data_IF_368435168270
#
_entry.id   IF_368435168270
#
_cell.length_a   1.000
_cell.length_b   1.000
_cell.length_c   1.000
_cell.angle_alpha   90.00
_cell.angle_beta   90.00
_cell.angle_gamma   90.00
#
_symmetry.space_group_name_H-M   'P 1'
#
loop_
_entity.id
_entity.type
_entity.pdbx_description
1 polymer ?
#
# COMPACT_ATOMS: atom_id res chain seq x y z
N UNK A 1 16.15 -24.77 8.26
CA UNK A 1 15.71 -23.89 7.49
C UNK A 1 16.28 -22.63 8.19
N UNK A 2 18.23 -22.26 7.24
CA UNK A 2 18.24 -20.81 8.16
C UNK A 2 17.67 -19.59 8.44
N UNK A 3 17.40 -19.02 9.53
CA UNK A 3 16.53 -18.33 9.95
C UNK A 3 17.00 -16.71 8.68
N UNK A 4 17.96 -17.00 8.93
CA UNK A 4 18.61 -15.38 8.11
C UNK A 4 18.45 -15.34 6.75
N UNK A 5 18.03 -16.92 5.76
CA UNK A 5 17.19 -16.71 4.43
C UNK A 5 15.70 -16.06 5.12
N UNK A 6 15.10 -16.05 5.88
CA UNK A 6 13.37 -16.12 6.10
C UNK A 6 13.55 -14.44 6.00
N UNK A 7 14.36 -14.33 7.01
CA UNK A 7 14.62 -12.81 7.47
C UNK A 7 15.27 -11.67 6.18
N UNK A 8 15.69 -12.38 5.34
CA UNK A 8 16.25 -11.48 4.05
C UNK A 8 14.80 -11.91 2.95
N UNK A 9 14.27 -13.36 3.10
CA UNK A 9 12.77 -13.17 1.71
C UNK A 9 11.89 -12.23 2.57
N UNK A 10 11.72 -11.87 4.19
CA UNK A 10 10.85 -10.80 4.36
C UNK A 10 10.92 -9.25 4.10
N UNK A 11 12.05 -9.36 3.98
CA UNK A 11 13.03 -7.72 3.95
C UNK A 11 13.02 -7.37 2.61
N UNK A 12 13.31 -8.37 1.50
CA UNK A 12 13.55 -8.37 0.81
C UNK A 12 11.75 -7.76 0.20
N UNK A 13 10.75 -8.81 0.33
CA UNK A 13 9.27 -8.37 -0.32
C UNK A 13 8.90 -7.06 0.95
N UNK A 14 9.64 -6.54 1.80
CA UNK A 14 9.22 -5.50 2.54
C UNK A 14 9.69 -4.03 1.65
N UNK A 15 11.01 -4.30 1.17
CA UNK A 15 11.47 -3.40 0.36
C UNK A 15 10.37 -3.20 -0.93
N UNK A 16 10.27 -4.37 -1.74
CA UNK A 16 9.16 -4.63 -2.98
C UNK A 16 7.71 -3.64 -3.08
N UNK A 17 7.35 -3.85 -1.77
CA UNK A 17 5.98 -3.51 -1.27
C UNK A 17 6.33 -1.96 -0.84
N UNK A 18 7.19 -1.35 0.13
CA UNK A 18 7.56 0.37 0.20
C UNK A 18 7.78 1.00 -1.07
N UNK A 19 8.87 0.00 -1.99
CA UNK A 19 9.06 0.76 -3.32
C UNK A 19 7.62 1.16 -4.11
N UNK A 20 6.43 0.10 -3.95
CA UNK A 20 5.25 0.21 -4.92
C UNK A 20 4.51 1.26 -3.94
N UNK A 21 4.47 1.39 -2.76
CA UNK A 21 3.74 2.37 -1.99
C UNK A 21 4.37 3.69 -2.72
N UNK A 22 6.00 4.08 -2.92
CA UNK A 22 6.03 5.63 -2.86
C UNK A 22 6.34 5.46 -4.27
N UNK A 23 6.37 4.75 -5.30
CA UNK A 23 5.65 4.73 -6.58
C UNK A 23 4.68 5.62 -7.14
N UNK A 24 3.60 4.78 -6.47
CA UNK A 24 1.85 5.05 -6.02
C UNK A 24 1.47 6.50 -5.62
N UNK A 25 2.58 7.09 -4.54
CA UNK A 25 2.29 8.08 -3.91
C UNK A 25 2.94 9.40 -5.19
N UNK A 26 4.13 9.00 -5.66
CA UNK A 26 4.59 10.05 -6.61
C UNK A 26 3.30 10.04 -7.62
N UNK A 27 3.01 9.13 -8.55
CA UNK A 27 2.24 9.39 -9.45
C UNK A 27 1.05 10.14 -8.95
N UNK A 28 0.43 9.92 -8.05
CA UNK A 28 -0.46 10.78 -7.11
C UNK A 28 -0.08 12.19 -6.98
N UNK A 29 0.74 12.92 -6.65
CA UNK A 29 1.44 13.58 -6.23
C UNK A 29 1.83 14.32 -7.35
N UNK A 30 2.10 13.64 -8.54
CA UNK A 30 2.20 14.71 -9.75
C UNK A 30 1.18 14.89 -10.63
N UNK A 31 0.45 13.69 -10.48
CA UNK A 31 -1.20 13.82 -11.06
C UNK A 31 -2.33 14.96 -10.47
N UNK A 32 -1.81 15.12 -9.25
CA UNK A 32 -2.61 16.47 -8.18
C UNK A 32 -1.56 17.62 -8.62
N UNK A 33 -0.75 17.52 -9.67
CA UNK A 33 0.21 18.78 -9.69
C UNK A 33 0.64 19.38 -8.36
N UNK A 34 1.27 18.98 -7.65
CA UNK A 34 2.80 18.95 -6.66
C UNK A 34 2.12 20.09 -5.98
N UNK A 35 1.00 20.60 -5.78
CA UNK A 35 0.37 21.56 -5.13
C UNK A 35 -0.41 21.58 -3.87
N UNK A 36 0.30 20.30 -2.80
CA UNK A 36 -0.59 19.91 -2.06
C UNK A 36 -0.51 20.85 -0.38
N UNK A 37 0.16 22.12 -0.40
CA UNK A 37 0.05 23.17 -0.16
C UNK A 37 -0.82 24.22 -0.74
N UNK A 38 -1.17 24.29 -1.54
CA UNK A 38 -2.60 24.98 -2.60
C UNK A 38 -3.68 24.16 -2.51
N UNK A 39 -3.70 23.03 -2.12
CA UNK A 39 -5.09 22.42 -2.00
C UNK A 39 -6.23 22.54 -1.33
N UNK A 40 -7.04 23.42 -1.39
CA UNK A 40 -7.85 23.89 -0.40
C UNK A 40 -8.71 23.07 0.32
N UNK A 41 -8.66 23.27 1.61
CA UNK A 41 -8.65 22.29 3.24
C UNK A 41 -10.01 22.09 2.68
N UNK A 42 -10.77 20.86 2.62
CA UNK A 42 -12.44 20.34 1.91
C UNK A 42 -12.74 20.10 0.77
N UNK A 43 -11.58 20.23 0.29
CA UNK A 43 -12.03 20.45 -1.73
C UNK A 43 -11.78 19.03 -1.75
N UNK A 44 -12.76 18.19 -3.08
CA UNK A 44 -13.01 16.85 -3.54
C UNK A 44 -11.45 16.16 -3.33
N UNK A 45 -10.53 16.99 -4.13
CA UNK A 45 -8.74 16.25 -4.25
C UNK A 45 -8.06 16.21 -3.01
N UNK A 46 -8.83 17.26 -2.06
CA UNK A 46 -8.29 16.89 -0.47
C UNK A 46 -8.69 15.28 0.27
N UNK A 47 -9.73 15.44 -0.12
CA UNK A 47 -10.74 14.54 0.43
C UNK A 47 -10.27 12.51 -0.16
N UNK A 48 -9.42 13.10 -1.48
CA UNK A 48 -8.79 12.15 -2.23
C UNK A 48 -7.46 11.44 -2.00
N UNK A 49 -6.52 12.69 -1.32
CA UNK A 49 -5.42 12.39 -1.30
C UNK A 49 -5.51 12.04 0.19
N UNK A 50 -6.49 12.13 0.80
CA UNK A 50 -6.45 11.73 2.91
C UNK A 50 -6.99 10.38 2.51
N UNK A 51 -8.09 9.70 2.05
CA UNK A 51 -8.35 9.21 1.51
C UNK A 51 -6.91 8.03 0.92
N UNK A 52 -6.48 8.24 0.23
CA UNK A 52 -5.29 7.43 -0.35
C UNK A 52 -4.16 7.54 0.48
N UNK A 53 -4.01 8.37 1.68
CA UNK A 53 -2.71 8.19 2.82
C UNK A 53 -3.50 7.34 4.09
N UNK A 54 -4.93 6.78 4.30
CA UNK A 54 -5.39 6.26 4.93
C UNK A 54 -4.99 4.89 4.58
N UNK A 55 -5.31 4.68 3.41
CA UNK A 55 -5.16 3.55 2.45
C UNK A 55 -3.85 2.79 2.38
N UNK A 56 -2.81 3.93 2.49
CA UNK A 56 -1.12 3.61 2.46
C UNK A 56 -1.27 2.92 3.79
N UNK A 57 -1.52 3.74 4.91
CA UNK A 57 -1.36 3.06 6.46
C UNK A 57 -1.86 1.91 6.78
N UNK A 58 -3.36 1.77 6.39
CA UNK A 58 -3.99 0.56 6.18
C UNK A 58 -2.40 -0.98 5.81
N UNK A 59 -2.88 -0.29 4.45
CA UNK A 59 -1.74 -1.34 3.74
C UNK A 59 -0.53 -1.66 4.59
N UNK A 60 0.17 -0.69 4.92
CA UNK A 60 1.40 -0.81 5.84
C UNK A 60 0.95 -1.84 7.07
N UNK A 61 -0.03 -0.74 7.96
CA UNK A 61 -0.32 -1.91 9.31
C UNK A 61 -0.75 -3.45 8.86
N UNK A 62 -1.70 -3.60 7.85
CA UNK A 62 -1.66 -5.24 7.29
C UNK A 62 -0.29 -6.14 6.96
N UNK A 63 -0.05 -5.07 6.14
CA UNK A 63 1.88 -5.80 5.97
C UNK A 63 2.86 -6.41 7.67
N UNK A 64 2.92 -5.05 7.60
CA UNK A 64 3.66 -5.21 9.44
C UNK A 64 2.53 -6.72 10.55
N UNK A 65 1.41 -5.97 10.49
CA UNK A 65 0.97 -7.48 11.23
C UNK A 65 0.83 -9.00 10.81
N UNK A 66 1.25 -8.98 9.44
CA UNK A 66 1.67 -10.11 8.16
C UNK A 66 3.04 -10.43 9.07
N UNK A 67 3.40 -9.55 9.12
CA UNK A 67 5.13 -10.15 9.65
C UNK A 67 5.18 -10.82 11.05
N UNK A 68 4.56 -10.36 11.69
CA UNK A 68 4.63 -10.66 13.43
C UNK A 68 3.65 -12.09 13.59
N UNK A 69 2.67 -12.07 12.98
CA UNK A 69 1.64 -12.74 12.94
C UNK A 69 2.48 -14.22 11.98
N UNK A 70 3.03 -14.13 10.82
CA UNK A 70 4.29 -15.13 10.43
C UNK A 70 5.27 -15.60 10.88
N UNK A 71 6.19 -14.50 12.01
CA UNK A 71 7.33 -15.00 12.44
C UNK A 71 6.39 -15.92 14.28
N UNK A 72 5.40 -14.86 14.25
CA UNK A 72 4.59 -16.21 15.61
C UNK A 72 4.07 -17.52 15.34
N UNK A 73 4.01 -17.53 14.07
CA UNK A 73 2.76 -18.89 13.49
C UNK A 73 4.15 -19.77 12.26
N UNK A 74 5.08 -19.22 12.21
CA UNK A 74 6.54 -20.18 11.37
C UNK A 74 6.90 -21.21 12.34
N UNK A 75 6.52 -21.26 13.64
CA UNK A 75 6.70 -22.09 14.71
C UNK A 75 5.79 -23.17 14.46
N UNK A 76 4.45 -23.46 14.04
CA UNK A 76 3.28 -23.71 14.32
C UNK A 76 2.39 -24.59 13.29
N UNK A 77 2.28 -23.91 12.29
CA UNK A 77 1.08 -24.17 11.27
C UNK A 77 1.53 -23.49 10.02
N UNK A 78 1.26 -24.67 8.75
CA UNK A 78 1.31 -23.87 7.43
C UNK A 78 0.26 -23.62 6.52
N UNK A 79 -0.60 -23.78 7.12
CA UNK A 79 -2.28 -23.38 6.44
C UNK A 79 -2.72 -22.03 6.44
N UNK A 80 -2.16 -21.44 7.72
CA UNK A 80 -2.46 -19.88 7.66
C UNK A 80 -2.09 -18.70 6.96
N UNK A 81 -0.55 -19.30 6.62
CA UNK A 81 0.05 -18.31 5.65
C UNK A 81 -0.30 -18.15 4.71
N UNK A 82 -1.25 -19.01 3.72
CA UNK A 82 -2.10 -18.82 2.60
C UNK A 82 -3.07 -17.94 2.84
N UNK A 83 -4.14 -17.61 4.07
CA UNK A 83 -4.54 -16.44 4.01
C UNK A 83 -4.38 -15.09 4.15
N UNK A 84 -3.15 -14.72 5.08
CA UNK A 84 -2.59 -13.53 5.26
C UNK A 84 -2.09 -13.15 3.49
N UNK A 85 -1.09 -13.63 2.94
CA UNK A 85 -0.60 -14.02 1.47
C UNK A 85 -1.55 -13.24 0.58
N UNK A 86 -3.06 -13.95 1.16
CA UNK A 86 -4.26 -13.51 -0.02
C UNK A 86 -4.64 -12.09 0.26
N UNK A 87 -4.46 -11.76 2.05
CA UNK A 87 -4.92 -10.49 2.52
C UNK A 87 -4.33 -9.50 1.83
N UNK A 88 -2.14 -9.94 1.73
CA UNK A 88 -1.51 -8.94 1.52
C UNK A 88 -1.47 -8.34 -0.12
N UNK A 89 -2.22 -9.48 -0.77
CA UNK A 89 -2.40 -9.05 -2.47
C UNK A 89 -3.67 -8.78 -2.49
N UNK A 90 -4.71 -8.87 -1.52
CA UNK A 90 -6.25 -7.87 -1.89
C UNK A 90 -5.57 -6.26 -1.67
N UNK A 91 -5.14 -6.10 -0.72
CA UNK A 91 -4.49 -4.73 0.22
C UNK A 91 -3.78 -4.00 -1.14
N UNK A 92 -2.67 -4.62 -2.76
CA UNK A 92 -1.88 -4.29 -2.90
C UNK A 92 -3.09 -3.79 -4.01
N UNK A 93 -3.89 -4.51 -4.39
CA UNK A 93 -5.05 -4.66 -5.83
C UNK A 93 -5.76 -3.76 -5.51
N UNK A 94 -6.18 -3.18 -4.51
CA UNK A 94 -7.03 -2.01 -3.79
C UNK A 94 -6.49 -0.82 -3.73
N UNK A 95 -4.77 -0.86 -3.57
CA UNK A 95 -4.68 0.47 -3.65
C UNK A 95 -4.09 0.80 -5.12
N UNK A 96 -3.74 -0.35 -6.45
CA UNK A 96 -3.46 0.04 -7.42
C UNK A 96 -4.96 0.39 -8.19
N UNK A 97 -6.33 -0.14 -7.79
CA UNK A 97 -7.56 -0.17 -8.13
C UNK A 97 -7.88 1.70 -7.88
N UNK A 98 -7.46 1.89 -6.42
CA UNK A 98 -8.01 3.02 -6.23
C UNK A 98 -6.73 4.19 -6.59
N UNK A 99 -5.76 3.79 -6.89
CA UNK A 99 -4.64 4.70 -7.64
C UNK A 99 -5.28 4.89 -9.13
N UNK A 100 -5.68 3.91 -9.80
CA UNK A 100 -6.43 3.83 -11.13
C UNK A 100 -7.49 5.03 -11.01
N UNK A 101 -8.36 4.90 -10.28
CA UNK A 101 -9.76 5.33 -10.02
C UNK A 101 -9.25 7.13 -9.84
N UNK A 102 -8.66 7.14 -8.87
CA UNK A 102 -8.09 8.73 -8.99
C UNK A 102 -7.55 9.59 -10.13
N UNK A 103 -6.68 8.41 -10.88
CA UNK A 103 -5.96 9.32 -11.89
C UNK A 103 -7.06 9.35 -13.47
N UNK A 104 -8.24 8.47 -13.35
CA UNK A 104 -9.20 8.45 -14.05
C UNK A 104 -10.38 9.75 -14.03
N UNK A 105 -10.26 9.79 -12.66
CA UNK A 105 -10.85 11.49 -12.24
C UNK A 105 -10.16 12.58 -12.66
N UNK A 106 -8.47 12.64 -12.31
CA UNK A 106 -7.85 13.82 -12.64
C UNK A 106 -8.06 13.76 -14.12
N UNK A 107 -7.66 13.00 -15.39
CA UNK A 107 -8.30 13.32 -16.21
C UNK A 107 -9.34 13.21 -17.44
N UNK A 108 -10.51 13.14 -16.38
CA UNK A 108 -11.87 13.50 -17.33
C UNK A 108 -11.98 14.76 -16.17
N UNK A 109 -11.58 15.32 -15.35
CA UNK A 109 -12.37 16.68 -14.87
C UNK A 109 -11.22 17.46 -14.96
N UNK A 110 -9.94 17.56 -15.20
CA UNK A 110 -9.12 18.32 -15.88
C UNK A 110 -8.76 18.40 -17.68
N UNK A 111 -9.68 18.22 -18.34
CA UNK A 111 -9.93 18.25 -20.01
C UNK A 111 -10.52 19.29 -19.97
#
# INVERSE_FOLDING_TARGET
MNIIKYILWWEIRRLLFNLFLLGSTLVLCFAFGFNLFRTEPGSGAYYLFITYLLLIALANLVYTLNYFIYYKKAKENKTRIGLFERIMLCSLILLTLYTIFILVIILYLFQ
#
